data_IF_299886695504
#
_entry.id   IF_299886695504
#
_cell.length_a   1.000
_cell.length_b   1.000
_cell.length_c   1.000
_cell.angle_alpha   90.00
_cell.angle_beta   90.00
_cell.angle_gamma   90.00
#
_symmetry.space_group_name_H-M   'P 1'
#
loop_
_entity.id
_entity.type
_entity.pdbx_description
1 polymer ?
#
# COMPACT_ATOMS: atom_id res chain seq x y z
N UNK A 1 37.34 -1.20 -95.64
CA UNK A 1 38.00 -2.39 -95.54
C UNK A 1 37.93 -2.19 -94.01
N UNK A 2 37.24 -3.58 -93.35
CA UNK A 2 36.86 -3.77 -92.11
C UNK A 2 38.94 -4.48 -91.52
N UNK A 3 38.64 -3.53 -90.14
CA UNK A 3 39.38 -4.66 -89.13
C UNK A 3 39.94 -3.93 -88.10
N UNK A 4 39.27 -4.37 -86.67
CA UNK A 4 39.11 -5.35 -86.02
C UNK A 4 39.13 -5.09 -84.57
N UNK A 5 37.92 -5.03 -84.21
CA UNK A 5 37.92 -4.73 -82.85
C UNK A 5 38.23 -6.67 -81.82
N UNK A 6 38.59 -6.19 -80.88
CA UNK A 6 38.90 -7.16 -80.02
C UNK A 6 40.45 -7.83 -79.61
N UNK A 7 40.46 -7.29 -78.27
CA UNK A 7 41.85 -7.70 -77.36
C UNK A 7 40.80 -8.34 -76.39
N UNK A 8 41.18 -9.63 -76.45
CA UNK A 8 40.31 -10.57 -75.52
C UNK A 8 40.75 -10.82 -74.16
N UNK A 9 40.71 -9.44 -73.30
CA UNK A 9 40.54 -9.66 -72.05
C UNK A 9 39.98 -8.36 -71.46
N UNK A 10 38.36 -8.33 -70.76
CA UNK A 10 37.83 -7.45 -70.13
C UNK A 10 37.98 -6.37 -69.06
N UNK A 11 39.68 -6.02 -69.23
CA UNK A 11 40.32 -5.16 -68.17
C UNK A 11 40.02 -3.71 -69.32
N UNK A 12 39.12 -3.10 -68.61
CA UNK A 12 39.43 -1.40 -68.92
C UNK A 12 40.54 -1.16 -68.12
N UNK A 13 41.59 -0.15 -68.84
CA UNK A 13 42.73 0.50 -68.71
C UNK A 13 42.32 1.45 -67.65
N UNK A 14 41.83 1.07 -66.66
CA UNK A 14 41.37 2.20 -65.39
C UNK A 14 42.48 2.70 -64.90
N UNK A 15 43.20 3.79 -65.63
CA UNK A 15 44.43 4.63 -64.88
C UNK A 15 45.86 4.04 -64.25
N UNK A 16 46.82 4.87 -64.85
CA UNK A 16 48.14 4.80 -63.61
C UNK A 16 47.74 4.30 -62.58
N UNK A 17 48.01 3.41 -62.16
CA UNK A 17 47.76 3.17 -60.44
C UNK A 17 48.44 3.86 -59.63
N UNK A 18 49.12 4.99 -60.02
CA UNK A 18 50.32 5.90 -59.17
C UNK A 18 49.57 7.31 -59.62
N UNK A 19 48.41 8.22 -60.42
CA UNK A 19 48.04 9.24 -60.19
C UNK A 19 47.36 9.67 -58.88
N UNK A 20 48.11 10.15 -58.01
CA UNK A 20 47.55 10.54 -56.95
C UNK A 20 46.20 11.09 -56.77
N UNK A 21 44.79 10.83 -56.41
CA UNK A 21 44.01 11.58 -56.61
C UNK A 21 43.57 12.46 -55.43
N UNK A 22 43.38 13.42 -55.52
CA UNK A 22 43.71 14.73 -54.13
C UNK A 22 42.60 14.84 -53.45
N UNK A 23 40.95 14.21 -54.05
CA UNK A 23 39.97 13.85 -53.55
C UNK A 23 39.88 12.78 -52.72
N UNK A 24 40.83 11.89 -53.18
CA UNK A 24 40.55 10.24 -52.27
C UNK A 24 41.99 10.31 -51.72
N UNK A 25 43.08 11.40 -51.73
CA UNK A 25 43.72 11.51 -50.51
C UNK A 25 43.26 12.64 -49.43
N UNK A 26 42.13 11.94 -48.33
CA UNK A 26 41.64 12.32 -47.46
C UNK A 26 43.11 12.36 -46.69
N UNK A 27 43.60 13.63 -46.61
CA UNK A 27 44.85 13.82 -45.72
C UNK A 27 45.04 12.86 -44.35
N UNK A 28 46.55 12.41 -44.34
CA UNK A 28 46.53 11.50 -43.55
C UNK A 28 47.06 12.65 -42.68
N UNK A 29 46.71 13.45 -42.32
CA UNK A 29 46.24 13.84 -41.24
C UNK A 29 45.27 13.35 -40.14
N UNK A 30 46.44 12.23 -39.90
CA UNK A 30 46.25 11.42 -38.48
C UNK A 30 46.13 12.15 -37.09
N UNK A 31 44.28 12.73 -37.01
CA UNK A 31 44.19 14.17 -35.92
C UNK A 31 43.83 12.87 -34.81
N UNK A 32 45.12 12.37 -34.44
CA UNK A 32 45.57 11.61 -33.07
C UNK A 32 44.46 12.05 -32.13
N UNK A 33 43.42 11.94 -31.94
CA UNK A 33 42.46 12.41 -30.70
C UNK A 33 43.14 11.70 -29.83
N UNK A 34 43.95 13.00 -28.82
CA UNK A 34 44.33 12.37 -27.94
C UNK A 34 43.28 12.37 -26.43
N UNK A 35 42.51 11.20 -26.18
CA UNK A 35 41.39 11.14 -25.37
C UNK A 35 42.09 11.39 -24.43
N UNK A 36 41.71 12.19 -23.07
CA UNK A 36 42.49 12.49 -22.05
C UNK A 36 42.43 10.89 -21.46
N UNK A 37 43.11 10.28 -20.88
CA UNK A 37 42.94 9.53 -19.65
C UNK A 37 41.82 9.69 -18.59
N UNK A 38 41.11 9.00 -18.24
CA UNK A 38 39.67 9.65 -17.48
C UNK A 38 40.14 8.98 -15.92
N UNK A 39 40.38 7.75 -16.14
CA UNK A 39 41.28 6.87 -15.39
C UNK A 39 41.62 7.41 -13.84
N UNK A 40 42.65 8.53 -13.71
CA UNK A 40 42.85 9.49 -12.64
C UNK A 40 41.67 10.08 -11.99
N UNK A 41 40.49 10.28 -12.68
CA UNK A 41 39.83 11.17 -12.03
C UNK A 41 38.61 10.38 -11.58
N UNK A 42 38.51 9.11 -12.49
CA UNK A 42 37.65 8.09 -11.99
C UNK A 42 38.28 7.66 -10.61
N UNK A 43 39.21 7.40 -10.60
CA UNK A 43 40.17 6.82 -9.04
C UNK A 43 39.81 7.61 -7.92
N UNK A 44 40.29 9.37 -8.50
CA UNK A 44 39.55 9.98 -7.31
C UNK A 44 38.64 9.83 -6.31
N UNK A 45 37.41 9.99 -7.69
CA UNK A 45 35.83 9.83 -7.56
C UNK A 45 35.27 8.64 -6.86
N UNK A 46 36.25 7.81 -7.27
CA UNK A 46 36.27 6.59 -6.40
C UNK A 46 36.26 6.61 -4.62
N UNK A 47 37.89 7.05 -4.75
CA UNK A 47 38.15 7.52 -3.21
C UNK A 47 37.43 8.15 -2.17
N UNK A 48 37.28 9.50 -2.96
CA UNK A 48 36.10 10.11 -2.49
C UNK A 48 35.02 9.38 -1.84
N UNK A 49 34.47 8.74 -2.57
CA UNK A 49 32.76 7.80 -2.36
C UNK A 49 33.38 7.43 -1.30
N UNK A 50 34.22 6.21 -1.41
CA UNK A 50 34.91 5.70 -0.29
C UNK A 50 35.03 6.06 0.84
N UNK A 51 35.83 7.05 1.15
CA UNK A 51 35.71 7.85 2.50
C UNK A 51 34.67 8.32 2.84
N UNK A 52 33.64 9.16 2.00
CA UNK A 52 32.32 9.22 2.31
C UNK A 52 31.55 8.51 3.19
N UNK A 53 31.25 7.18 2.39
CA UNK A 53 30.54 5.81 2.79
C UNK A 53 31.24 5.61 3.90
N UNK A 54 32.21 5.28 3.94
CA UNK A 54 33.54 4.80 5.32
C UNK A 54 33.25 5.84 6.36
N UNK A 55 32.77 7.08 6.64
CA UNK A 55 33.06 8.04 7.48
C UNK A 55 31.41 8.10 7.73
N UNK A 56 30.67 8.32 6.92
CA UNK A 56 29.07 7.99 7.42
C UNK A 56 29.22 6.59 8.72
N UNK A 57 29.38 5.25 7.94
CA UNK A 57 29.44 4.09 8.24
C UNK A 57 30.14 3.91 9.72
N UNK A 58 31.44 4.45 9.82
CA UNK A 58 31.86 4.70 11.24
C UNK A 58 31.44 5.64 11.79
N UNK A 59 30.60 6.92 11.37
CA UNK A 59 30.00 7.64 12.31
C UNK A 59 28.70 7.52 13.12
N UNK A 60 28.06 6.50 12.46
CA UNK A 60 26.78 5.58 13.00
C UNK A 60 26.95 4.46 13.55
N UNK A 61 28.66 3.63 13.20
CA UNK A 61 28.13 2.57 14.07
C UNK A 61 28.82 2.80 15.71
N UNK A 62 30.16 3.89 15.31
CA UNK A 62 30.41 4.70 17.08
C UNK A 62 29.41 4.82 17.78
N UNK A 63 28.06 5.34 17.62
CA UNK A 63 26.92 5.22 18.12
C UNK A 63 26.09 4.82 18.81
N UNK A 64 26.30 3.12 18.66
CA UNK A 64 25.68 1.71 19.14
C UNK A 64 26.68 1.33 20.52
N UNK A 65 27.73 2.47 20.73
CA UNK A 65 28.39 1.95 21.93
C UNK A 65 28.02 2.71 22.84
N UNK A 66 26.75 4.07 22.74
CA UNK A 66 26.17 4.08 23.99
C UNK A 66 25.06 3.14 24.38
N UNK A 67 25.29 2.54 24.75
CA UNK A 67 24.23 1.49 25.58
C UNK A 67 23.29 2.86 26.29
N UNK A 68 21.82 3.11 25.90
CA UNK A 68 20.93 3.64 26.31
C UNK A 68 20.60 3.09 27.22
N UNK A 69 20.93 2.50 28.31
CA UNK A 69 20.34 2.09 30.17
C UNK A 69 19.56 2.44 29.92
N UNK A 70 17.89 1.77 29.67
CA UNK A 70 16.71 1.94 29.69
C UNK A 70 16.52 1.43 31.05
N UNK A 71 16.95 2.72 31.74
CA UNK A 71 17.04 3.34 33.48
C UNK A 71 15.79 2.31 33.82
N UNK A 72 14.56 2.18 33.54
CA UNK A 72 13.61 0.72 34.13
C UNK A 72 13.07 1.43 35.59
N UNK A 73 13.43 2.28 35.58
CA UNK A 73 12.07 3.04 36.33
C UNK A 73 10.82 3.10 36.67
N UNK A 74 10.37 2.36 37.50
CA UNK A 74 8.60 1.93 37.75
C UNK A 74 8.29 3.36 38.11
N UNK A 75 7.22 3.93 36.97
CA UNK A 75 6.49 5.12 37.40
C UNK A 75 5.76 4.77 39.00
N UNK A 76 6.15 4.77 39.83
CA UNK A 76 5.22 4.48 41.09
C UNK A 76 3.56 4.91 41.11
N UNK A 77 2.37 3.99 41.13
CA UNK A 77 1.24 4.66 40.92
C UNK A 77 1.00 5.35 42.51
N UNK A 78 -0.19 6.47 42.14
CA UNK A 78 0.04 7.75 43.40
C UNK A 78 -1.00 6.55 44.05
N UNK A 79 -0.81 7.15 45.17
CA UNK A 79 -0.99 6.47 46.61
C UNK A 79 -2.15 6.74 46.65
N UNK A 80 -3.73 5.77 46.05
CA UNK A 80 -4.85 5.91 46.57
C UNK A 80 -5.32 4.58 45.88
N UNK A 81 -6.78 4.38 46.54
CA UNK A 81 -7.19 3.62 45.90
C UNK A 81 -7.78 3.38 44.54
N UNK A 82 -7.69 2.87 43.79
CA UNK A 82 -8.13 2.89 42.10
C UNK A 82 -9.81 2.87 42.04
N UNK A 83 -9.99 2.14 42.67
CA UNK A 83 -11.52 2.09 42.86
C UNK A 83 -12.25 2.24 44.06
N UNK A 84 -13.01 3.67 44.31
CA UNK A 84 -13.79 3.82 45.16
C UNK A 84 -15.23 4.16 45.07
N UNK A 85 -16.23 3.30 45.71
CA UNK A 85 -17.24 2.99 45.58
C UNK A 85 -18.12 4.11 45.85
N UNK A 86 -18.75 4.69 44.89
CA UNK A 86 -19.89 6.17 45.00
C UNK A 86 -20.10 6.56 46.62
N UNK A 87 -19.68 7.36 46.89
CA UNK A 87 -21.02 7.54 48.63
C UNK A 87 -22.24 7.68 48.72
N UNK A 88 -22.77 7.77 46.87
CA UNK A 88 -24.37 7.44 47.14
C UNK A 88 -24.40 6.91 45.48
N UNK A 89 -24.37 5.35 45.76
CA UNK A 89 -24.68 4.72 44.40
C UNK A 89 -25.71 4.73 43.48
N UNK A 90 -26.77 5.84 43.78
CA UNK A 90 -27.63 6.16 43.66
C UNK A 90 -28.65 5.31 42.88
N UNK A 91 -30.47 5.26 42.78
CA UNK A 91 -31.32 4.31 42.86
C UNK A 91 -31.99 3.74 43.70
N UNK A 92 -33.39 3.40 43.88
CA UNK A 92 -34.25 2.59 45.03
C UNK A 92 -33.30 1.14 44.69
N UNK A 93 -33.31 0.49 45.70
CA UNK A 93 -33.55 -0.91 46.31
C UNK A 93 -35.26 -1.57 46.08
N UNK A 94 -35.44 -1.95 44.92
CA UNK A 94 -36.53 -2.60 45.72
C UNK A 94 -36.12 -3.93 45.64
N UNK A 95 -37.39 -4.99 46.31
CA UNK A 95 -37.39 -5.97 47.06
C UNK A 95 -36.77 -6.83 45.66
N UNK A 96 -36.14 -7.42 45.82
CA UNK A 96 -35.46 -8.91 44.63
C UNK A 96 -34.24 -7.96 43.96
N UNK A 97 -33.78 -7.00 43.97
CA UNK A 97 -32.39 -6.84 43.53
C UNK A 97 -31.39 -7.47 44.01
N UNK A 98 -30.73 -8.03 43.25
CA UNK A 98 -29.35 -9.14 43.78
C UNK A 98 -29.59 -10.28 44.28
N UNK A 99 -31.01 -10.83 43.99
CA UNK A 99 -31.18 -12.43 44.75
C UNK A 99 -31.07 -13.37 43.38
N UNK A 100 -30.72 -13.00 42.62
CA UNK A 100 -30.76 -13.42 41.11
C UNK A 100 -29.22 -14.04 41.10
N UNK A 101 -27.85 -13.20 41.60
CA UNK A 101 -26.57 -13.35 41.77
C UNK A 101 -26.27 -14.69 42.51
N UNK A 102 -26.99 -15.02 44.00
CA UNK A 102 -26.28 -16.01 44.57
C UNK A 102 -26.87 -17.15 43.63
N UNK A 103 -28.17 -17.33 43.52
CA UNK A 103 -28.56 -18.33 42.59
C UNK A 103 -27.73 -18.94 41.51
N UNK A 104 -27.61 -17.85 40.99
CA UNK A 104 -26.46 -17.97 39.73
C UNK A 104 -25.31 -18.53 39.73
N UNK A 105 -24.43 -18.04 40.90
CA UNK A 105 -23.05 -18.31 41.44
C UNK A 105 -23.32 -20.16 41.95
N UNK A 106 -24.60 -20.34 42.43
CA UNK A 106 -24.66 -22.09 42.56
C UNK A 106 -24.50 -22.90 41.40
N UNK A 107 -24.59 -22.48 40.54
CA UNK A 107 -24.84 -22.87 39.06
C UNK A 107 -26.70 -23.41 38.94
N UNK A 108 -27.42 -22.90 39.35
CA UNK A 108 -28.43 -22.91 39.38
C UNK A 108 -29.28 -21.59 38.08
N UNK A 109 -29.93 -22.15 37.55
CA UNK A 109 -30.86 -21.32 36.38
C UNK A 109 -32.04 -20.59 37.02
N UNK A 110 -32.27 -19.38 37.05
CA UNK A 110 -33.31 -18.95 37.24
C UNK A 110 -34.08 -18.17 35.48
N UNK A 111 -35.29 -18.29 34.93
CA UNK A 111 -35.93 -18.14 34.04
C UNK A 111 -36.59 -16.65 34.44
N UNK A 112 -36.42 -15.53 33.89
CA UNK A 112 -36.54 -14.29 34.00
C UNK A 112 -37.83 -14.36 33.84
N UNK A 113 -39.17 -14.38 34.31
CA UNK A 113 -40.29 -13.83 34.11
C UNK A 113 -41.14 -12.74 34.47
N UNK A 114 -41.22 -11.89 33.26
CA UNK A 114 -41.91 -10.79 32.89
C UNK A 114 -43.68 -11.25 33.10
N UNK A 115 -43.78 -10.66 34.17
CA UNK A 115 -45.72 -10.64 34.26
C UNK A 115 -45.94 -9.95 33.13
N UNK A 116 -46.70 -10.69 32.11
CA UNK A 116 -47.21 -10.86 31.12
C UNK A 116 -48.86 -10.77 31.43
N UNK A 117 -48.89 -10.08 31.81
CA UNK A 117 -50.52 -8.86 32.01
C UNK A 117 -50.24 -7.71 31.29
N UNK A 118 -51.51 -8.31 29.83
CA UNK A 118 -51.66 -7.15 28.94
C UNK A 118 -50.62 -6.25 28.90
N UNK A 119 -49.89 -5.89 28.33
CA UNK A 119 -48.79 -5.17 27.85
C UNK A 119 -49.76 -4.67 26.43
N UNK A 120 -50.22 -3.04 26.37
CA UNK A 120 -50.49 -2.62 24.71
C UNK A 120 -49.34 -2.89 23.80
N UNK A 121 -49.28 -4.08 22.51
CA UNK A 121 -48.75 -4.10 21.67
C UNK A 121 -48.71 -2.74 20.97
N UNK A 122 -47.43 -1.81 20.51
CA UNK A 122 -47.39 -0.82 19.99
C UNK A 122 -47.92 -1.18 18.32
N UNK A 123 -48.64 -0.46 17.92
CA UNK A 123 -49.60 -1.03 16.39
C UNK A 123 -48.66 -0.20 15.70
N UNK A 124 -47.18 -0.92 15.03
CA UNK A 124 -46.36 -0.71 13.99
C UNK A 124 -46.22 -1.84 13.59
N UNK A 125 -47.27 -2.01 11.93
CA UNK A 125 -46.75 -2.98 11.50
C UNK A 125 -45.37 -2.63 10.63
N UNK A 126 -44.09 -2.86 11.38
CA UNK A 126 -42.89 -2.76 10.98
C UNK A 126 -42.81 -4.09 10.50
N UNK A 127 -42.63 -4.33 8.67
CA UNK A 127 -42.63 -5.78 7.95
C UNK A 127 -41.18 -6.34 8.80
N UNK A 128 -41.72 -7.48 9.24
CA UNK A 128 -40.74 -8.06 9.80
C UNK A 128 -40.02 -8.74 8.76
N UNK A 129 -38.50 -8.14 8.75
CA UNK A 129 -37.21 -9.06 8.61
C UNK A 129 -37.29 -9.85 9.55
N UNK A 130 -37.11 -11.53 9.62
CA UNK A 130 -36.68 -12.26 10.72
C UNK A 130 -35.20 -11.98 11.03
N UNK A 131 -35.06 -12.34 12.61
CA UNK A 131 -33.68 -12.34 13.12
C UNK A 131 -33.01 -13.19 13.12
N UNK A 132 -31.78 -13.39 12.35
CA UNK A 132 -31.04 -14.11 12.10
C UNK A 132 -29.59 -13.58 12.69
N UNK A 133 -28.77 -14.23 13.36
CA UNK A 133 -27.99 -14.26 14.51
C UNK A 133 -26.96 -13.32 14.79
N UNK A 134 -26.80 -13.07 15.86
CA UNK A 134 -25.38 -12.58 16.27
C UNK A 134 -24.40 -13.75 16.12
N UNK A 135 -23.28 -12.89 15.25
CA UNK A 135 -21.95 -13.70 15.43
C UNK A 135 -20.81 -12.26 15.93
N UNK A 136 -19.86 -13.22 16.49
CA UNK A 136 -18.90 -12.50 17.28
C UNK A 136 -17.99 -12.44 16.45
N UNK A 137 -16.98 -11.28 16.63
CA UNK A 137 -16.19 -11.17 15.48
C UNK A 137 -14.81 -12.39 15.56
N UNK A 138 -14.71 -13.25 14.51
CA UNK A 138 -13.50 -13.81 13.92
C UNK A 138 -13.33 -14.01 12.93
N UNK A 139 -12.53 -13.64 11.98
CA UNK A 139 -11.86 -13.79 10.69
C UNK A 139 -13.13 -14.36 9.69
N UNK A 140 -13.42 -14.41 8.76
CA UNK A 140 -13.20 -15.01 6.89
C UNK A 140 -12.87 -14.37 6.16
N UNK A 141 -12.21 -14.35 5.39
CA UNK A 141 -11.34 -14.15 4.40
C UNK A 141 -12.48 -13.53 3.74
N UNK A 142 -13.14 -12.55 2.76
CA UNK A 142 -14.18 -12.48 1.96
C UNK A 142 -13.38 -13.14 0.68
N UNK A 143 -14.06 -13.90 0.42
CA UNK A 143 -13.68 -14.42 -1.36
C UNK A 143 -13.61 -13.33 -2.18
N UNK A 144 -12.70 -13.05 -2.92
CA UNK A 144 -12.46 -12.39 -3.88
C UNK A 144 -13.33 -12.54 -4.91
N UNK A 145 -15.11 -11.29 -4.53
CA UNK A 145 -15.65 -11.28 -5.60
C UNK A 145 -15.49 -11.52 -7.08
N UNK A 146 -16.01 -11.76 -7.63
CA UNK A 146 -15.80 -11.78 -9.23
C UNK A 146 -16.10 -9.91 -9.56
N UNK A 147 -14.81 -9.73 -9.84
CA UNK A 147 -15.42 -8.15 -9.96
C UNK A 147 -13.81 -7.88 -10.22
N UNK A 148 -13.38 -6.40 -11.59
CA UNK A 148 -12.60 -6.12 -11.09
C UNK A 148 -12.42 -5.12 -10.75
N UNK A 149 -11.23 -4.97 -9.78
CA UNK A 149 -11.02 -4.38 -8.74
C UNK A 149 -9.91 -3.38 -8.85
N UNK A 150 -10.44 -1.77 -8.51
CA UNK A 150 -9.51 -0.97 -8.96
C UNK A 150 -9.26 -0.40 -7.68
N UNK A 151 -7.85 -0.38 -7.02
CA UNK A 151 -6.89 -0.15 -6.02
C UNK A 151 -6.43 1.17 -6.17
N UNK A 152 -7.21 1.69 -4.97
CA UNK A 152 -7.30 3.21 -4.67
C UNK A 152 -6.43 3.68 -3.50
N UNK A 153 -6.16 2.66 -2.49
CA UNK A 153 -4.71 2.90 -1.35
C UNK A 153 -4.56 1.46 -0.62
N UNK A 154 -3.55 2.11 -0.28
CA UNK A 154 -2.42 0.49 0.67
C UNK A 154 -2.35 1.37 2.20
N UNK A 155 -2.89 0.67 3.40
CA UNK A 155 -3.12 1.10 4.73
C UNK A 155 -2.62 -0.21 5.11
N UNK A 156 -1.66 0.35 6.49
CA UNK A 156 -1.59 -0.34 7.74
C UNK A 156 -2.29 -1.07 8.44
N UNK A 157 -3.34 -0.88 8.54
CA UNK A 157 -4.46 -1.44 9.49
C UNK A 157 -5.92 -1.22 8.78
N UNK A 158 -7.07 -1.92 9.05
CA UNK A 158 -8.49 -1.80 8.60
C UNK A 158 -9.19 -0.57 8.52
N UNK A 159 -8.80 -0.03 10.12
CA UNK A 159 -9.69 1.04 10.19
C UNK A 159 -9.24 2.50 9.40
N UNK A 160 -7.99 2.35 9.36
CA UNK A 160 -7.38 3.54 8.55
C UNK A 160 -8.10 3.41 7.31
N UNK A 161 -8.09 2.08 6.48
CA UNK A 161 -8.42 1.86 5.04
C UNK A 161 -10.26 2.14 5.15
N UNK A 162 -10.40 1.76 5.94
CA UNK A 162 -12.26 2.40 6.34
C UNK A 162 -12.20 3.61 6.17
N UNK A 163 -11.24 4.48 6.95
CA UNK A 163 -11.29 6.03 7.17
C UNK A 163 -10.58 6.79 6.26
N UNK A 164 -9.82 5.73 5.28
CA UNK A 164 -9.19 6.62 3.85
C UNK A 164 -10.48 6.36 2.66
N UNK A 165 -11.27 5.76 2.88
CA UNK A 165 -12.53 5.20 1.89
C UNK A 165 -13.43 6.54 2.03
N UNK A 166 -14.00 6.62 3.30
CA UNK A 166 -14.74 7.83 3.58
C UNK A 166 -14.24 9.43 3.02
N UNK A 167 -12.53 9.36 3.45
CA UNK A 167 -12.44 10.41 2.96
C UNK A 167 -12.57 10.63 1.18
N UNK A 168 -11.98 9.45 0.82
CA UNK A 168 -12.13 9.21 -0.95
C UNK A 168 -13.19 9.54 -1.69
N UNK A 169 -14.44 9.60 -1.08
CA UNK A 169 -16.12 9.47 -1.25
C UNK A 169 -15.87 10.90 -1.21
N UNK A 170 -15.67 11.49 -0.58
CA UNK A 170 -16.02 12.99 -0.20
C UNK A 170 -14.81 13.86 -1.00
N UNK A 171 -13.91 13.44 -1.43
CA UNK A 171 -13.07 13.98 -2.66
C UNK A 171 -13.44 14.15 -3.76
N UNK A 172 -14.38 13.06 -4.40
CA UNK A 172 -14.28 12.76 -5.49
C UNK A 172 -16.15 11.93 -5.81
N UNK A 173 -16.59 12.58 -6.65
CA UNK A 173 -18.14 12.46 -6.93
C UNK A 173 -17.97 10.90 -7.79
N UNK A 174 -16.64 10.62 -8.30
CA UNK A 174 -16.58 9.34 -9.36
C UNK A 174 -16.65 8.12 -8.39
N UNK A 175 -16.51 7.99 -6.98
CA UNK A 175 -16.83 7.21 -6.08
C UNK A 175 -17.87 6.95 -5.52
N UNK A 176 -19.13 7.71 -5.77
CA UNK A 176 -20.18 8.05 -4.89
C UNK A 176 -21.13 6.68 -6.02
N UNK A 177 -21.84 6.05 -4.63
CA UNK A 177 -22.08 4.47 -5.13
C UNK A 177 -21.62 3.46 -5.71
N UNK A 178 -20.35 3.93 -5.68
CA UNK A 178 -18.69 2.49 -6.11
C UNK A 178 -19.01 1.53 -4.72
N UNK A 179 -19.28 0.25 -4.95
CA UNK A 179 -18.83 -0.62 -3.82
C UNK A 179 -17.14 -0.31 -3.74
N UNK A 180 -17.00 -0.90 -1.85
CA UNK A 180 -15.41 -1.08 -1.71
C UNK A 180 -15.24 -2.19 -1.42
N UNK A 181 -14.40 -2.48 -1.32
CA UNK A 181 -13.43 -4.16 -0.63
C UNK A 181 -12.11 -3.73 -0.01
N UNK A 182 -11.86 -4.40 1.35
CA UNK A 182 -10.32 -4.15 1.58
C UNK A 182 -9.80 -5.95 2.01
N UNK A 183 -9.11 -6.13 0.70
CA UNK A 183 -7.96 -7.04 0.90
C UNK A 183 -6.89 -6.91 1.84
N UNK A 184 -6.63 -7.89 3.09
CA UNK A 184 -5.17 -8.30 3.50
C UNK A 184 -4.51 -8.73 2.79
N UNK A 185 -3.38 -8.21 2.36
CA UNK A 185 -2.26 -8.79 1.61
C UNK A 185 -0.72 -8.35 2.22
N UNK A 186 0.01 -9.64 2.52
CA UNK A 186 1.76 -9.25 2.28
C UNK A 186 2.20 -8.89 2.07
N UNK A 187 2.94 -7.35 2.36
CA UNK A 187 4.28 -6.96 1.79
C UNK A 187 5.61 -7.18 2.29
N UNK A 188 6.73 -7.06 1.78
CA UNK A 188 7.45 -7.41 2.15
C UNK A 188 7.96 -6.26 3.58
N UNK A 189 7.13 -5.56 3.79
CA UNK A 189 7.63 -4.01 5.15
C UNK A 189 6.38 -4.69 5.70
N UNK A 190 5.59 -6.16 5.61
CA UNK A 190 4.56 -6.48 6.72
C UNK A 190 2.97 -6.57 6.12
N UNK A 191 2.00 -6.64 7.18
CA UNK A 191 0.59 -6.83 7.22
C UNK A 191 0.26 -5.49 6.07
N UNK A 192 -0.30 -5.49 4.99
CA UNK A 192 -0.95 -4.49 4.29
C UNK A 192 -2.96 -4.42 3.85
N UNK A 193 -3.29 -3.65 4.19
CA UNK A 193 -4.71 -3.80 3.59
C UNK A 193 -4.79 -2.65 2.31
N UNK A 194 -5.31 -3.32 1.39
CA UNK A 194 -5.41 -2.87 -0.04
C UNK A 194 -6.70 -2.21 0.19
N UNK A 195 -7.30 -1.10 -0.25
CA UNK A 195 -8.26 -0.93 -0.27
C UNK A 195 -8.79 -0.55 -2.23
N UNK A 196 -9.65 -1.60 -2.53
CA UNK A 196 -10.04 -1.42 -3.73
C UNK A 196 -11.49 -1.20 -4.40
N UNK A 197 -11.78 -0.66 -4.92
CA UNK A 197 -13.40 0.30 -5.48
C UNK A 197 -13.73 -0.95 -6.53
N UNK A 198 -14.86 -1.82 -6.38
CA UNK A 198 -15.09 -2.89 -6.84
C UNK A 198 -16.06 -2.34 -8.72
N UNK A 199 -15.21 -2.59 -9.40
CA UNK A 199 -15.91 -2.58 -10.95
C UNK A 199 -16.77 -3.32 -11.48
N UNK A 200 -17.46 -3.35 -12.08
CA UNK A 200 -18.21 -4.33 -12.24
C UNK A 200 -17.88 -5.46 -13.57
N UNK A 201 -17.19 -4.37 -14.85
CA UNK A 201 -16.50 -4.81 -15.75
C UNK A 201 -14.74 -3.95 -15.93
N UNK A 202 -13.86 -4.76 -17.15
CA UNK A 202 -12.87 -3.98 -17.19
C UNK A 202 -12.91 -2.40 -17.70
N UNK A 203 -13.74 -2.02 -18.39
CA UNK A 203 -14.00 -0.69 -18.91
C UNK A 203 -14.38 -0.17 -18.12
N UNK A 204 -15.87 -0.12 -17.09
CA UNK A 204 -16.35 0.63 -15.78
C UNK A 204 -14.73 0.84 -14.87
N UNK A 205 -13.90 0.00 -14.74
CA UNK A 205 -12.84 -0.57 -13.30
C UNK A 205 -11.73 0.94 -14.18
N UNK A 206 -11.49 0.88 -15.91
CA UNK A 206 -10.71 2.09 -16.57
C UNK A 206 -11.00 3.72 -16.39
N UNK A 207 -12.53 3.26 -16.54
CA UNK A 207 -13.31 4.44 -16.58
C UNK A 207 -13.21 5.03 -15.15
N UNK A 208 -13.61 4.36 -14.55
CA UNK A 208 -13.33 4.91 -12.95
C UNK A 208 -11.73 5.21 -12.38
N UNK A 209 -10.62 5.00 -13.10
CA UNK A 209 -9.29 4.46 -12.64
C UNK A 209 -8.96 6.33 -13.20
N UNK A 210 -9.57 6.89 -14.77
CA UNK A 210 -9.39 7.61 -15.51
C UNK A 210 -10.09 8.73 -14.55
N UNK A 211 -11.18 8.95 -14.22
CA UNK A 211 -11.86 9.80 -13.22
C UNK A 211 -11.27 10.14 -12.15
N UNK A 212 -10.78 8.94 -11.45
CA UNK A 212 -9.97 9.39 -10.37
C UNK A 212 -8.71 9.99 -10.46
N UNK A 213 -8.09 9.64 -12.06
CA UNK A 213 -6.66 10.68 -11.94
C UNK A 213 -6.80 11.96 -12.01
N UNK A 214 -7.93 12.00 -13.21
CA UNK A 214 -8.59 13.69 -12.96
C UNK A 214 -8.71 14.48 -12.09
N UNK A 215 -8.83 13.68 -10.56
CA UNK A 215 -9.30 14.36 -9.06
C UNK A 215 -8.12 14.54 -8.23
N UNK A 216 -7.07 13.90 -9.11
CA UNK A 216 -5.49 13.49 -8.60
C UNK A 216 -5.52 12.60 -7.94
N UNK A 217 -6.08 11.55 -7.75
CA UNK A 217 -6.33 10.48 -6.98
C UNK A 217 -5.31 9.16 -7.46
N UNK A 218 -4.52 8.60 -7.03
CA UNK A 218 -3.44 7.18 -7.36
C UNK A 218 -4.53 6.16 -7.87
N UNK A 219 -4.30 5.48 -8.44
CA UNK A 219 -5.16 4.58 -9.44
C UNK A 219 -4.85 3.34 -9.63
N UNK A 220 -4.73 2.06 -9.30
CA UNK A 220 -4.37 0.79 -10.29
C UNK A 220 -5.26 -0.01 -10.44
N UNK A 221 -5.61 -0.68 -11.60
CA UNK A 221 -6.03 -1.43 -11.99
C UNK A 221 -5.85 -2.91 -11.95
N UNK A 222 -6.24 -3.54 -10.92
CA UNK A 222 -6.26 -5.41 -10.76
C UNK A 222 -7.17 -5.74 -11.44
N UNK A 223 -6.51 -6.69 -12.13
CA UNK A 223 -7.66 -8.24 -13.03
C UNK A 223 -7.65 -9.51 -11.72
#
# INVERSE_FOLDING_TARGET
MTGEFYNAEGRLDLADDDAALPWLDTGDDEVEARIPSILPYALTALLALAALVGGIWWATNRSTASEVVADGSVVGAPPGPYKVRPSDPGGKEFAGTGDVAPVIAEGGTREGQLAQRDAPRPAIERATASPAPTAAPSATEAPAAPGIGVQVGAYSNRETAEAGWASLVRQTDALAGVRHRIVQGQADIGTVYRLQAVAGNEASARALCDALKADGIACQVKR
#
